data_IF_234205060524
#
_entry.id   IF_234205060524
#
_cell.length_a   1.000
_cell.length_b   1.000
_cell.length_c   1.000
_cell.angle_alpha   90.00
_cell.angle_beta   90.00
_cell.angle_gamma   90.00
#
_symmetry.space_group_name_H-M   'P 1'
#
loop_
_entity.id
_entity.type
_entity.pdbx_description
1 polymer ?
#
# COMPACT_ATOMS: atom_id res chain seq x y z
N UNK A 1 -16.52 -12.41 -20.24
CA UNK A 1 -15.10 -12.56 -20.43
C UNK A 1 -14.27 -11.58 -19.34
N UNK A 2 -14.46 -11.02 -17.94
CA UNK A 2 -14.41 -9.69 -17.53
C UNK A 2 -14.00 -10.04 -15.68
N UNK A 3 -12.43 -11.11 -15.50
CA UNK A 3 -12.49 -11.67 -14.10
C UNK A 3 -10.33 -11.43 -13.91
N UNK A 4 -10.27 -10.99 -14.94
CA UNK A 4 -8.51 -11.56 -15.38
C UNK A 4 -8.10 -10.15 -15.01
N UNK A 5 -8.77 -8.44 -14.91
CA UNK A 5 -7.96 -7.30 -15.07
C UNK A 5 -7.91 -6.69 -13.96
N UNK A 6 -9.42 -7.19 -13.37
CA UNK A 6 -8.72 -6.93 -11.86
C UNK A 6 -7.84 -8.04 -10.80
N UNK A 7 -7.54 -8.56 -11.61
CA UNK A 7 -6.08 -9.30 -11.01
C UNK A 7 -4.76 -8.58 -11.12
N UNK A 8 -4.89 -8.21 -12.79
CA UNK A 8 -3.45 -7.58 -12.85
C UNK A 8 -3.49 -5.76 -11.64
N UNK A 9 -4.59 -5.35 -12.07
CA UNK A 9 -4.59 -3.94 -11.21
C UNK A 9 -4.42 -3.95 -9.98
N UNK A 10 -5.04 -5.19 -9.30
CA UNK A 10 -4.95 -5.75 -7.47
C UNK A 10 -2.62 -5.67 -7.29
N UNK A 11 -2.44 -6.39 -8.39
CA UNK A 11 -1.68 -7.32 -8.17
C UNK A 11 -0.23 -5.99 -8.74
N UNK A 12 -0.82 -4.43 -10.06
CA UNK A 12 -0.51 -3.05 -9.45
C UNK A 12 -0.33 -2.18 -8.30
N UNK A 13 -1.38 -2.12 -8.07
CA UNK A 13 -1.71 -1.62 -6.24
C UNK A 13 -0.67 -2.05 -5.26
N UNK A 14 -0.85 -3.36 -5.14
CA UNK A 14 -0.02 -3.70 -4.06
C UNK A 14 1.45 -3.68 -4.28
N UNK A 15 1.95 -3.72 -5.42
CA UNK A 15 3.31 -3.23 -5.59
C UNK A 15 3.41 -2.24 -5.54
N UNK A 16 2.51 -1.50 -6.04
CA UNK A 16 2.46 0.28 -5.38
C UNK A 16 2.51 0.32 -4.06
N UNK A 17 1.95 -0.24 -2.95
CA UNK A 17 1.49 -0.42 -2.03
C UNK A 17 3.19 -0.96 -1.15
N UNK A 18 3.62 -2.01 -1.51
CA UNK A 18 4.66 -2.59 -0.55
C UNK A 18 6.07 -1.02 -1.41
N UNK A 19 5.60 -1.01 -2.26
CA UNK A 19 6.65 0.28 -2.64
C UNK A 19 7.03 0.93 -1.43
N UNK A 20 5.33 2.04 -1.25
CA UNK A 20 5.63 2.79 -0.43
C UNK A 20 5.64 2.49 1.21
N UNK A 21 5.65 1.22 1.86
CA UNK A 21 5.88 0.77 2.85
C UNK A 21 7.56 0.66 2.67
N UNK A 22 8.41 0.15 1.87
CA UNK A 22 9.88 0.18 1.56
C UNK A 22 9.91 1.84 1.84
N UNK A 23 9.76 2.90 1.03
CA UNK A 23 9.79 4.53 1.32
C UNK A 23 9.64 5.19 2.69
N UNK A 24 8.56 4.74 3.62
CA UNK A 24 8.44 4.84 4.90
C UNK A 24 9.05 4.31 5.71
N UNK A 25 9.89 3.01 5.12
CA UNK A 25 10.23 1.95 6.39
C UNK A 25 12.06 3.02 6.74
N UNK A 26 12.42 3.92 5.44
CA UNK A 26 13.68 4.69 5.68
C UNK A 26 13.35 6.29 5.68
N UNK A 27 12.14 6.31 6.11
CA UNK A 27 12.29 7.84 6.87
C UNK A 27 12.52 8.08 7.77
N UNK A 28 13.08 9.06 8.02
CA UNK A 28 13.86 9.38 9.99
C UNK A 28 12.56 9.60 10.59
N UNK A 29 12.60 9.77 12.09
CA UNK A 29 11.77 9.03 12.90
C UNK A 29 10.70 10.74 12.64
N UNK A 30 11.34 11.74 12.29
CA UNK A 30 10.52 13.18 12.54
C UNK A 30 9.39 12.86 11.25
N UNK A 31 9.55 12.51 10.43
CA UNK A 31 9.02 12.50 9.15
C UNK A 31 8.09 10.98 9.35
N UNK A 32 8.26 10.31 10.16
CA UNK A 32 8.13 8.51 9.51
C UNK A 32 6.16 8.84 10.41
N UNK A 33 6.04 9.72 11.60
CA UNK A 33 5.17 9.43 12.12
C UNK A 33 4.02 10.68 11.72
N UNK A 34 4.54 11.42 10.63
CA UNK A 34 3.65 12.26 9.92
C UNK A 34 3.43 12.10 8.47
N UNK A 35 4.16 12.42 7.29
CA UNK A 35 4.24 12.02 6.41
C UNK A 35 3.66 10.54 5.93
N UNK A 36 5.03 9.86 7.01
CA UNK A 36 4.56 8.29 6.94
C UNK A 36 3.30 7.57 7.05
N UNK A 37 2.68 8.19 7.84
CA UNK A 37 1.52 7.87 9.07
C UNK A 37 0.20 7.79 8.02
N UNK A 38 0.11 9.32 6.81
CA UNK A 38 -0.96 10.03 5.89
C UNK A 38 -0.33 8.60 4.86
N UNK A 39 0.66 8.02 4.28
CA UNK A 39 1.10 7.03 3.34
C UNK A 39 0.83 5.96 3.47
N UNK A 40 0.67 5.54 4.69
CA UNK A 40 0.14 4.31 4.94
C UNK A 40 -1.11 4.28 5.22
N UNK A 41 -2.01 5.12 5.59
CA UNK A 41 -3.30 5.21 5.43
C UNK A 41 -3.91 5.17 3.89
N UNK A 42 -3.52 6.37 3.10
CA UNK A 42 -3.81 6.33 1.78
C UNK A 42 -3.51 5.09 0.85
N UNK A 43 -2.47 4.52 1.42
CA UNK A 43 -2.04 3.14 1.17
C UNK A 43 -3.02 2.05 1.42
N UNK A 44 -3.51 1.95 2.48
CA UNK A 44 -4.51 0.66 3.02
C UNK A 44 -5.75 0.90 2.17
N UNK A 45 -6.40 2.58 1.90
CA UNK A 45 -7.61 2.96 1.27
C UNK A 45 -7.47 2.01 -0.28
N UNK A 46 -6.17 2.07 -0.99
CA UNK A 46 -6.17 1.49 -2.36
C UNK A 46 -5.70 0.31 -2.44
N UNK A 47 -5.26 -0.16 -1.51
CA UNK A 47 -5.22 -1.40 -0.94
C UNK A 47 -6.58 -2.35 -0.90
N UNK A 48 -7.04 -3.40 -1.61
CA UNK A 48 -8.16 -4.11 -1.22
C UNK A 48 -7.88 -4.11 0.59
N UNK A 49 -9.40 -4.14 0.94
CA UNK A 49 -8.90 -4.43 2.82
C UNK A 49 -9.08 -5.33 2.94
N UNK A 50 -9.30 -6.50 2.48
CA UNK A 50 -9.38 -8.15 2.56
C UNK A 50 -7.74 -8.31 2.78
N UNK A 51 -7.33 -8.34 1.79
CA UNK A 51 -5.35 -8.49 1.72
C UNK A 51 -4.75 -8.14 3.29
N UNK A 52 -4.57 -7.12 3.55
CA UNK A 52 -3.77 -6.58 4.53
C UNK A 52 -3.83 -7.40 6.00
N UNK A 53 -5.06 -7.29 6.34
CA UNK A 53 -6.06 -8.46 7.19
C UNK A 53 -5.61 -9.76 7.57
N UNK A 54 -4.98 -10.46 6.40
CA UNK A 54 -4.09 -11.61 6.70
C UNK A 54 -2.46 -12.07 6.82
N UNK A 55 -1.97 -10.96 7.26
CA UNK A 55 -0.33 -10.54 7.72
C UNK A 55 -0.75 -10.21 9.13
#
# INVERSE_FOLDING_TARGET
>A
MAQYEHLLIYKAAYGLALYFEQIVHHFSRYHKYTLGSELRAQTRKMAPIYFFKKI
#
